data_IF_242240368125
#
_entry.id   IF_242240368125
#
_cell.length_a   1.000
_cell.length_b   1.000
_cell.length_c   1.000
_cell.angle_alpha   90.00
_cell.angle_beta   90.00
_cell.angle_gamma   90.00
#
_symmetry.space_group_name_H-M   'P 1'
#
loop_
_entity.id
_entity.type
_entity.pdbx_description
1 polymer ?
#
# COMPACT_ATOMS: atom_id res chain seq x y z
N UNK A 1 11.85 0.55 2.78
CA UNK A 1 13.20 0.55 2.17
C UNK A 1 14.23 0.24 2.63
N UNK A 2 14.77 1.11 3.68
CA UNK A 2 15.67 0.95 4.49
C UNK A 2 15.88 -0.26 5.20
N UNK A 3 15.22 -0.99 6.00
CA UNK A 3 14.90 -1.92 6.41
C UNK A 3 15.02 -3.32 5.98
N UNK A 4 14.56 -3.03 4.88
CA UNK A 4 14.42 -4.36 4.02
C UNK A 4 15.77 -4.99 3.90
N UNK A 5 16.25 -3.84 3.16
CA UNK A 5 18.02 -3.32 3.00
C UNK A 5 18.54 -3.96 3.83
N UNK A 6 18.51 -3.79 5.12
CA UNK A 6 19.52 -3.96 6.48
C UNK A 6 18.90 -5.18 6.89
N UNK A 7 17.96 -5.59 6.76
CA UNK A 7 17.73 -7.64 6.63
C UNK A 7 18.46 -7.85 5.84
N UNK A 8 18.48 -8.00 4.23
CA UNK A 8 19.01 -8.38 3.71
C UNK A 8 20.40 -8.64 3.44
N UNK A 9 20.81 -7.66 4.01
CA UNK A 9 22.47 -6.96 4.32
C UNK A 9 22.66 -7.87 5.41
N UNK A 10 21.87 -8.07 6.39
CA UNK A 10 22.25 -9.17 7.63
C UNK A 10 22.42 -10.74 7.21
N UNK A 11 21.25 -10.82 6.31
CA UNK A 11 21.31 -12.21 5.95
C UNK A 11 22.44 -12.45 5.64
N UNK A 12 23.26 -12.26 3.96
CA UNK A 12 24.08 -11.85 3.55
C UNK A 12 25.37 -12.13 4.55
N UNK A 13 25.56 -11.16 5.55
CA UNK A 13 27.18 -10.79 6.32
C UNK A 13 26.66 -12.34 7.27
N UNK A 14 25.62 -12.71 7.69
CA UNK A 14 25.35 -13.98 8.38
C UNK A 14 25.96 -15.74 7.83
N UNK A 15 25.49 -15.37 6.36
CA UNK A 15 25.77 -16.45 5.21
C UNK A 15 27.38 -16.83 5.12
N UNK A 16 27.95 -15.70 4.99
CA UNK A 16 29.75 -15.45 4.67
C UNK A 16 30.62 -15.76 6.05
N UNK A 17 30.00 -15.32 7.31
CA UNK A 17 30.30 -15.64 8.75
C UNK A 17 30.39 -17.11 8.89
N UNK A 18 29.75 -18.09 8.45
CA UNK A 18 28.96 -19.26 8.67
C UNK A 18 29.70 -19.99 7.54
N UNK A 19 29.67 -20.07 6.27
CA UNK A 19 30.92 -20.13 5.10
C UNK A 19 32.14 -20.39 5.90
N UNK A 20 32.78 -18.72 6.43
CA UNK A 20 34.04 -18.81 6.65
C UNK A 20 34.49 -20.01 8.16
N UNK A 21 33.24 -20.03 9.01
CA UNK A 21 33.35 -20.86 10.19
C UNK A 21 33.29 -22.78 9.31
N UNK A 22 32.46 -22.59 8.38
CA UNK A 22 32.16 -24.12 8.08
C UNK A 22 34.02 -24.87 7.58
N UNK A 23 34.37 -23.84 6.72
CA UNK A 23 35.66 -23.69 6.45
C UNK A 23 37.05 -24.00 7.35
N UNK A 24 36.84 -23.56 8.36
CA UNK A 24 38.00 -23.17 9.54
C UNK A 24 37.35 -25.03 10.27
N UNK A 25 36.34 -25.45 9.91
CA UNK A 25 35.73 -26.30 10.58
C UNK A 25 36.22 -27.95 9.91
N UNK A 26 36.09 -27.60 8.82
CA UNK A 26 36.46 -28.49 7.91
C UNK A 26 38.13 -28.64 7.54
N UNK A 27 38.68 -27.82 7.84
CA UNK A 27 40.35 -27.90 8.02
C UNK A 27 40.60 -28.39 9.46
N UNK A 28 40.42 -27.89 10.08
CA UNK A 28 40.30 -28.27 11.70
C UNK A 28 39.68 -30.14 11.92
N UNK A 29 38.77 -30.80 10.83
CA UNK A 29 38.55 -31.85 10.61
C UNK A 29 39.75 -32.64 10.04
N UNK A 30 40.53 -32.17 9.66
CA UNK A 30 41.86 -32.86 8.70
C UNK A 30 43.11 -33.41 10.21
N UNK A 31 42.43 -32.22 11.28
CA UNK A 31 43.93 -32.81 11.85
C UNK A 31 43.33 -33.31 13.91
N UNK A 32 42.17 -33.48 14.32
CA UNK A 32 41.60 -33.95 15.68
C UNK A 32 41.10 -35.15 15.04
N UNK A 33 40.65 -35.95 16.37
CA UNK A 33 40.39 -37.67 16.30
C UNK A 33 39.05 -37.54 17.03
N UNK A 34 38.27 -37.47 15.90
CA UNK A 34 36.94 -37.93 15.90
C UNK A 34 35.44 -37.88 17.24
N UNK A 35 36.23 -37.36 18.22
CA UNK A 35 35.09 -37.24 19.37
C UNK A 35 34.74 -35.78 19.86
N UNK A 36 34.99 -35.09 19.79
CA UNK A 36 35.37 -33.43 20.30
C UNK A 36 34.87 -32.57 19.36
N UNK A 37 35.32 -32.88 17.86
CA UNK A 37 34.14 -32.42 16.92
C UNK A 37 32.91 -32.32 16.73
N UNK A 38 32.64 -33.86 17.07
CA UNK A 38 31.09 -33.62 16.74
C UNK A 38 30.20 -32.80 17.75
N UNK A 39 30.83 -32.28 19.23
CA UNK A 39 30.33 -31.98 20.02
C UNK A 39 30.11 -30.46 19.96
N UNK A 40 31.30 -30.13 19.45
CA UNK A 40 31.12 -28.26 18.68
C UNK A 40 30.52 -28.31 17.74
N UNK A 41 30.06 -29.56 16.78
CA UNK A 41 29.39 -29.16 15.92
C UNK A 41 27.86 -29.06 16.61
N UNK A 42 27.24 -30.02 17.26
CA UNK A 42 26.01 -30.04 17.27
C UNK A 42 26.01 -28.38 18.95
N UNK A 43 26.33 -28.11 19.18
CA UNK A 43 26.32 -27.06 20.00
C UNK A 43 26.30 -25.85 19.12
N UNK A 44 27.03 -25.56 18.00
CA UNK A 44 26.65 -24.73 17.11
C UNK A 44 25.67 -24.85 16.01
N UNK A 45 25.62 -25.97 15.23
CA UNK A 45 24.03 -26.08 14.79
C UNK A 45 22.69 -25.49 15.40
N UNK A 46 22.82 -25.80 16.75
CA UNK A 46 21.59 -25.57 17.96
C UNK A 46 21.84 -24.13 18.28
N UNK A 47 22.98 -23.46 18.35
CA UNK A 47 22.83 -21.71 18.17
C UNK A 47 22.25 -21.66 16.70
N UNK A 48 23.11 -22.16 15.74
CA UNK A 48 22.51 -21.13 14.26
C UNK A 48 21.03 -21.66 14.54
N UNK A 49 20.52 -22.85 14.61
CA UNK A 49 18.98 -22.72 14.90
C UNK A 49 18.09 -22.00 15.80
N UNK A 50 18.56 -21.62 16.93
CA UNK A 50 18.18 -20.51 17.74
C UNK A 50 18.15 -19.33 17.34
N UNK A 51 19.52 -18.90 16.61
CA UNK A 51 19.12 -17.43 15.93
C UNK A 51 18.35 -17.56 14.39
N UNK A 52 18.06 -18.60 13.76
CA UNK A 52 17.09 -18.31 13.02
C UNK A 52 15.63 -18.42 13.57
N UNK A 53 15.79 -19.56 14.43
CA UNK A 53 13.99 -19.24 15.20
C UNK A 53 13.61 -17.57 15.65
N UNK A 54 14.70 -17.30 16.16
CA UNK A 54 14.46 -15.72 16.78
C UNK A 54 14.74 -14.65 16.01
N UNK A 55 15.35 -14.67 14.56
CA UNK A 55 14.49 -14.18 13.15
C UNK A 55 13.26 -14.04 13.04
N UNK A 56 13.07 -15.45 12.57
CA UNK A 56 11.63 -15.77 12.42
C UNK A 56 10.64 -14.94 13.12
N UNK A 57 10.33 -15.25 14.78
CA UNK A 57 9.89 -14.63 15.33
C UNK A 57 9.60 -13.18 15.41
N UNK A 58 10.80 -12.97 15.32
CA UNK A 58 11.04 -10.81 15.14
C UNK A 58 10.33 -10.64 13.63
N UNK A 59 10.18 -11.63 12.58
CA UNK A 59 9.72 -11.20 11.20
C UNK A 59 8.13 -10.87 11.27
N UNK A 60 7.49 -12.59 12.43
CA UNK A 60 6.23 -12.71 12.06
C UNK A 60 5.75 -11.75 13.29
N UNK A 61 6.32 -11.61 14.33
CA UNK A 61 6.01 -10.29 14.98
C UNK A 61 5.36 -8.88 14.50
N UNK A 62 6.94 -8.47 13.15
CA UNK A 62 6.87 -7.44 12.55
C UNK A 62 5.24 -7.18 11.54
N UNK A 63 5.12 -8.49 11.27
CA UNK A 63 3.88 -8.77 10.23
C UNK A 63 2.81 -7.85 11.18
N UNK A 64 2.96 -8.67 12.38
CA UNK A 64 1.17 -8.68 13.11
C UNK A 64 1.28 -7.59 14.08
N UNK A 65 2.55 -6.65 14.87
CA UNK A 65 2.22 -5.30 15.67
C UNK A 65 2.45 -4.37 14.64
N UNK A 66 2.55 -4.21 13.19
CA UNK A 66 2.55 -3.13 12.28
C UNK A 66 0.91 -2.88 12.68
N UNK A 67 0.31 -2.11 12.93
CA UNK A 67 -1.45 -1.45 12.43
C UNK A 67 -1.38 -1.78 11.27
N UNK A 68 -2.53 -2.19 10.67
CA UNK A 68 -2.72 -2.12 9.77
C UNK A 68 -2.81 -0.46 8.77
N UNK A 69 -1.46 -0.08 8.79
CA UNK A 69 -1.09 0.99 7.71
C UNK A 69 -1.11 0.01 6.52
N UNK A 70 -2.59 0.29 5.74
CA UNK A 70 -2.96 -0.20 4.49
C UNK A 70 -1.55 -0.01 3.73
N UNK A 71 -1.12 -1.53 3.22
CA UNK A 71 -0.83 -1.62 1.55
C UNK A 71 -1.23 -0.94 0.62
N UNK A 72 -0.60 0.97 0.65
CA UNK A 72 -1.19 1.07 -0.45
C UNK A 72 -0.35 0.09 -1.80
N UNK A 73 -0.52 -0.82 -2.09
CA UNK A 73 0.06 -1.63 -3.74
C UNK A 73 -0.78 -2.99 -3.72
N UNK A 74 -2.29 -2.23 -5.15
CA UNK A 74 -2.44 -2.95 -5.74
C UNK A 74 -3.13 -4.07 -4.94
N UNK A 75 -3.72 -4.00 -4.74
CA UNK A 75 -4.37 -5.56 -3.76
C UNK A 75 -5.59 -5.64 -4.55
N UNK A 76 -6.23 -5.81 -5.95
CA UNK A 76 -7.00 -6.08 -6.73
C UNK A 76 -7.05 -7.89 -5.98
N UNK A 77 -7.59 -8.01 -4.70
CA UNK A 77 -8.20 -9.20 -4.25
C UNK A 77 -9.51 -8.85 -5.15
N UNK A 78 -9.85 -10.04 -6.27
CA UNK A 78 -10.60 -10.37 -6.97
C UNK A 78 -11.59 -10.59 -5.69
N UNK A 79 -12.73 -10.00 -5.28
CA UNK A 79 -13.63 -10.45 -4.29
C UNK A 79 -14.78 -10.30 -5.78
N UNK A 80 -14.43 -11.58 -6.38
CA UNK A 80 -15.97 -11.94 -6.86
C UNK A 80 -16.74 -12.90 -5.88
N UNK A 81 -17.89 -11.85 -5.63
CA UNK A 81 -18.95 -11.98 -5.09
C UNK A 81 -19.60 -10.43 -5.26
N UNK A 82 -20.32 -10.53 -6.50
CA UNK A 82 -20.99 -9.12 -6.48
C UNK A 82 -22.38 -9.26 -5.21
N UNK A 83 -22.06 -8.54 -4.55
CA UNK A 83 -22.72 -8.39 -3.67
C UNK A 83 -23.89 -7.41 -4.13
N UNK A 84 -25.24 -7.76 -4.36
CA UNK A 84 -26.11 -6.82 -4.90
C UNK A 84 -26.37 -5.57 -4.21
N UNK A 85 -26.64 -4.49 -4.65
CA UNK A 85 -26.71 -3.09 -4.04
C UNK A 85 -28.57 -3.56 -3.59
N UNK A 86 -29.22 -3.21 -2.39
CA UNK A 86 -29.93 -3.23 -1.89
C UNK A 86 -31.10 -2.06 -2.91
N UNK A 87 -31.95 -2.38 -3.39
CA UNK A 87 -33.11 -1.48 -3.91
C UNK A 87 -33.35 -0.40 -3.36
N UNK A 88 -33.53 -0.27 -2.21
CA UNK A 88 -33.68 0.56 -1.10
C UNK A 88 -32.47 1.53 -0.98
N UNK A 89 -31.04 0.80 -0.75
CA UNK A 89 -29.89 2.17 -0.98
C UNK A 89 -29.75 2.39 -2.08
N UNK A 90 -30.17 2.15 -3.24
CA UNK A 90 -29.89 2.85 -4.71
C UNK A 90 -30.17 4.45 -4.85
N UNK A 91 -31.24 4.52 -4.71
CA UNK A 91 -31.14 6.09 -4.53
C UNK A 91 -30.68 6.69 -3.53
N UNK A 92 -30.04 6.15 -2.47
CA UNK A 92 -28.65 6.95 -1.25
C UNK A 92 -27.08 6.98 -2.52
N UNK A 93 -27.83 5.50 -3.11
CA UNK A 93 -26.26 5.92 -3.69
C UNK A 93 -26.33 6.60 -4.90
N UNK A 94 -26.93 6.46 -5.95
CA UNK A 94 -27.40 7.80 -7.08
C UNK A 94 -27.12 9.02 -6.68
N UNK A 95 -27.45 9.56 -5.73
CA UNK A 95 -28.04 10.91 -4.98
C UNK A 95 -26.46 11.24 -4.43
N UNK A 96 -25.76 10.24 -3.92
CA UNK A 96 -24.72 10.82 -2.99
C UNK A 96 -23.32 11.00 -4.31
N UNK A 97 -23.33 9.99 -4.98
CA UNK A 97 -22.31 10.03 -6.27
C UNK A 97 -22.94 10.90 -6.63
N UNK A 98 -24.14 11.76 -7.27
CA UNK A 98 -24.00 12.78 -8.19
C UNK A 98 -23.41 14.43 -7.27
N UNK A 99 -23.99 13.84 -6.15
CA UNK A 99 -23.41 15.44 -5.15
C UNK A 99 -21.87 15.21 -5.22
N UNK A 100 -21.33 14.22 -4.93
CA UNK A 100 -19.62 14.15 -4.67
C UNK A 100 -18.93 13.94 -5.86
N UNK A 101 -19.37 13.84 -7.07
CA UNK A 101 -18.82 13.82 -8.46
C UNK A 101 -18.83 14.94 -8.82
N UNK A 102 -19.72 16.01 -8.30
CA UNK A 102 -19.77 17.54 -8.50
C UNK A 102 -18.79 18.21 -8.41
N UNK A 103 -18.52 18.25 -6.95
CA UNK A 103 -17.48 18.40 -5.53
C UNK A 103 -16.24 18.38 -6.12
N UNK A 104 -16.32 17.76 -6.58
CA UNK A 104 -14.77 16.85 -7.02
C UNK A 104 -14.42 17.25 -8.23
N UNK A 105 -15.21 17.23 -9.12
CA UNK A 105 -15.04 17.62 -10.69
C UNK A 105 -13.98 18.22 -11.26
N UNK A 106 -13.90 19.39 -10.98
CA UNK A 106 -12.86 20.17 -11.01
C UNK A 106 -11.48 20.18 -10.34
N UNK A 107 -11.28 19.29 -9.33
CA UNK A 107 -10.18 19.66 -9.04
C UNK A 107 -9.40 17.89 -9.41
N UNK A 108 -10.45 17.09 -9.90
CA UNK A 108 -10.10 15.46 -10.80
C UNK A 108 -9.55 15.88 -12.20
N UNK A 109 -9.76 17.29 -12.85
CA UNK A 109 -8.67 17.78 -14.21
C UNK A 109 -6.88 18.05 -13.33
N UNK A 110 -6.38 17.36 -12.74
CA UNK A 110 -5.09 17.49 -11.95
C UNK A 110 -3.89 17.73 -12.81
N UNK A 111 -4.23 17.42 -14.47
CA UNK A 111 -3.65 17.55 -15.48
C UNK A 111 -3.12 19.11 -15.71
N UNK A 112 -4.54 19.67 -15.85
CA UNK A 112 -4.54 20.79 -15.93
C UNK A 112 -3.89 21.88 -15.19
N UNK A 113 -3.99 21.46 -13.85
CA UNK A 113 -3.52 22.58 -12.85
C UNK A 113 -2.05 22.64 -12.87
N UNK A 114 -1.03 21.08 -13.56
CA UNK A 114 0.44 21.08 -13.72
C UNK A 114 0.43 21.95 -15.03
N UNK A 115 -0.82 22.11 -15.81
CA UNK A 115 0.22 22.68 -17.35
C UNK A 115 -0.45 24.18 -17.03
N UNK A 116 -0.92 24.82 -16.16
CA UNK A 116 -1.52 26.17 -16.22
C UNK A 116 -0.88 26.73 -14.52
N UNK A 117 -0.46 26.19 -13.99
CA UNK A 117 -0.60 27.05 -12.36
C UNK A 117 1.25 27.02 -12.26
N UNK A 118 1.19 27.72 -11.47
CA UNK A 118 3.09 28.27 -10.84
C UNK A 118 2.99 26.97 -9.57
N UNK A 119 4.52 26.69 -9.42
CA UNK A 119 4.91 25.07 -8.43
C UNK A 119 4.26 26.09 -7.27
N UNK A 120 4.07 27.17 -6.68
CA UNK A 120 3.37 27.82 -5.67
C UNK A 120 1.98 27.19 -5.80
N UNK A 121 1.49 27.66 -6.08
CA UNK A 121 -0.22 27.52 -6.72
C UNK A 121 -0.64 26.23 -7.21
N UNK A 122 0.52 24.99 -7.72
CA UNK A 122 0.25 24.31 -7.66
C UNK A 122 0.40 22.45 -6.39
N UNK A 123 1.26 23.29 -5.37
CA UNK A 123 1.02 23.18 -4.00
C UNK A 123 0.25 23.26 -3.65
N UNK A 124 -0.16 24.52 -3.65
CA UNK A 124 -1.95 24.38 -3.01
C UNK A 124 -2.83 23.96 -3.37
N UNK A 125 -2.80 23.75 -4.87
CA UNK A 125 -4.35 23.18 -5.09
C UNK A 125 -4.03 21.75 -4.88
N UNK A 126 -3.13 20.82 -4.88
CA UNK A 126 -2.90 19.80 -4.33
C UNK A 126 -3.01 19.42 -3.10
N UNK A 127 -2.74 20.50 -2.16
CA UNK A 127 -3.50 20.54 -0.79
C UNK A 127 -4.84 20.84 -0.01
N UNK A 128 -5.29 21.49 -1.25
CA UNK A 128 -7.17 21.59 -1.18
C UNK A 128 -7.22 20.12 -1.56
N UNK A 129 -7.26 19.71 -2.82
CA UNK A 129 -7.64 18.46 -3.56
C UNK A 129 -7.77 17.35 -2.73
N UNK A 130 -6.55 17.10 -1.97
CA UNK A 130 -6.14 16.26 -0.73
C UNK A 130 -7.23 16.39 -0.21
N UNK A 131 -7.58 17.70 0.91
CA UNK A 131 -8.61 17.78 1.60
C UNK A 131 -10.06 17.47 1.22
N UNK A 132 -10.07 17.72 0.68
CA UNK A 132 -11.45 17.94 -0.62
C UNK A 132 -11.82 16.68 -0.41
N UNK A 133 -11.44 15.72 -1.32
CA UNK A 133 -11.15 14.53 -1.48
C UNK A 133 -11.28 13.55 -0.02
N UNK A 134 -10.99 13.92 1.11
CA UNK A 134 -10.70 13.18 2.17
C UNK A 134 -12.14 13.24 2.95
N UNK A 135 -12.63 14.65 2.69
CA UNK A 135 -13.80 14.56 3.48
C UNK A 135 -15.26 14.56 2.22
N UNK A 136 -15.09 14.22 1.05
CA UNK A 136 -15.86 13.42 0.38
C UNK A 136 -15.76 12.08 0.15
N UNK A 137 -14.85 11.38 0.54
CA UNK A 137 -14.67 10.15 1.02
C UNK A 137 -15.14 9.79 2.53
N UNK A 138 -15.14 10.71 3.24
CA UNK A 138 -16.13 10.67 4.73
C UNK A 138 -17.67 10.20 4.41
N UNK A 139 -18.14 11.02 3.49
CA UNK A 139 -19.54 11.45 2.73
C UNK A 139 -20.04 9.60 2.53
N UNK A 140 -18.81 9.51 1.80
CA UNK A 140 -19.81 7.52 1.02
C UNK A 140 -19.26 6.92 2.78
N UNK A 141 -18.68 7.11 3.98
CA UNK A 141 -18.51 6.67 4.96
C UNK A 141 -19.58 6.50 5.74
N UNK A 142 -19.86 7.94 5.92
CA UNK A 142 -21.37 8.15 6.76
C UNK A 142 -22.38 7.97 5.90
N UNK A 143 -22.47 7.00 4.71
CA UNK A 143 -23.33 6.46 4.35
C UNK A 143 -24.51 5.40 5.07
N UNK A 144 -25.39 5.79 5.63
CA UNK A 144 -26.34 4.74 6.10
C UNK A 144 -27.12 3.81 4.83
N UNK A 145 -26.81 2.75 4.39
CA UNK A 145 -26.88 1.86 4.03
C UNK A 145 -26.67 0.32 4.15
N UNK A 146 -27.39 -0.79 4.04
CA UNK A 146 -28.00 -2.05 4.54
C UNK A 146 -26.31 -2.30 4.56
N UNK A 147 -25.76 -3.52 5.03
CA UNK A 147 -24.41 -4.30 5.11
C UNK A 147 -24.07 -4.82 3.71
N UNK A 148 -25.26 -5.63 2.74
CA UNK A 148 -24.90 -5.62 1.44
C UNK A 148 -24.47 -4.90 0.83
N UNK A 149 -24.91 -3.72 0.86
CA UNK A 149 -24.55 -2.24 0.18
C UNK A 149 -23.31 -1.99 0.85
N UNK A 150 -22.95 -1.87 1.88
CA UNK A 150 -21.74 -1.00 2.53
C UNK A 150 -20.50 -1.34 1.72
N UNK A 151 -20.03 -2.30 1.11
CA UNK A 151 -19.22 -2.79 0.68
C UNK A 151 -18.61 -1.80 -0.69
N UNK A 152 -19.71 -1.10 -1.40
CA UNK A 152 -19.75 -0.12 -2.43
C UNK A 152 -19.45 1.06 -2.05
N UNK A 153 -19.87 1.35 -0.58
CA UNK A 153 -19.71 2.72 -0.05
C UNK A 153 -17.78 2.77 0.48
N UNK A 154 -17.84 1.38 0.95
CA UNK A 154 -16.46 1.42 1.64
C UNK A 154 -15.14 1.79 -0.27
N UNK A 155 -15.69 0.78 -0.76
CA UNK A 155 -14.83 0.90 -1.99
C UNK A 155 -14.61 2.34 -3.17
N UNK A 156 -15.47 2.83 -2.85
CA UNK A 156 -15.66 4.42 -3.12
C UNK A 156 -14.75 5.26 -2.10
N UNK A 157 -15.20 5.31 -0.86
CA UNK A 157 -14.20 6.14 0.23
C UNK A 157 -13.29 5.69 -0.17
N UNK A 158 -12.60 4.39 -0.29
CA UNK A 158 -11.27 3.91 -0.31
C UNK A 158 -10.23 4.37 -1.06
N UNK A 159 -11.21 4.66 -2.68
CA UNK A 159 -10.17 4.96 -4.08
C UNK A 159 -10.21 6.70 -3.48
N UNK A 160 -11.41 7.57 -3.00
CA UNK A 160 -11.16 8.80 -2.50
C UNK A 160 -10.28 8.67 -1.93
N UNK A 161 -9.62 8.18 -0.47
CA UNK A 161 -8.55 8.42 0.30
C UNK A 161 -7.30 8.18 -0.73
N UNK A 162 -7.10 7.08 -1.02
CA UNK A 162 -6.05 6.86 -2.27
C UNK A 162 -5.66 7.84 -2.99
N UNK A 163 -6.57 8.77 -3.75
CA UNK A 163 -6.22 9.76 -4.73
C UNK A 163 -5.78 10.94 -3.54
N UNK A 164 -6.60 11.22 -2.58
CA UNK A 164 -6.42 12.28 -1.71
C UNK A 164 -4.78 12.01 -1.35
N UNK A 165 -4.35 10.71 -1.16
CA UNK A 165 -2.73 10.83 -0.36
C UNK A 165 -1.79 10.81 -1.44
N UNK A 166 -2.09 10.11 -2.79
CA UNK A 166 -1.56 10.58 -4.25
C UNK A 166 -1.74 12.35 -4.03
N UNK A 167 -2.45 13.14 -3.98
CA UNK A 167 -2.42 14.48 -3.80
C UNK A 167 -1.21 15.07 -3.44
N UNK A 168 -1.37 14.61 -1.77
CA UNK A 168 -0.82 15.21 -0.74
C UNK A 168 0.52 14.85 -1.26
N UNK A 169 0.74 13.40 -1.48
CA UNK A 169 2.44 13.45 -2.06
C UNK A 169 2.76 14.07 -3.13
N UNK A 170 2.23 14.41 -4.24
CA UNK A 170 2.39 15.73 -5.07
C UNK A 170 2.62 16.89 -4.72
N UNK A 171 1.88 17.25 -3.55
CA UNK A 171 2.33 18.78 -3.32
C UNK A 171 3.51 18.90 -2.28
N UNK A 172 4.33 17.56 -1.69
CA UNK A 172 5.47 17.37 -1.20
C UNK A 172 6.85 17.37 -2.01
N UNK A 173 6.65 17.09 -3.19
CA UNK A 173 7.66 16.44 -4.20
C UNK A 173 7.76 17.98 -5.22
N UNK A 174 9.75 17.84 -5.03
CA UNK A 174 10.33 19.06 -5.54
C UNK A 174 10.59 18.47 -6.78
N UNK A 175 10.18 19.56 -7.70
CA UNK A 175 10.73 19.50 -9.36
C UNK A 175 11.83 19.53 -9.80
N UNK A 176 12.80 18.72 -8.83
CA UNK A 176 14.20 18.20 -9.59
C UNK A 176 14.36 17.40 -10.76
N UNK A 177 15.61 16.99 -11.46
CA UNK A 177 15.37 16.43 -11.89
C UNK A 177 14.77 14.21 -11.79
N UNK A 178 15.16 13.76 -10.31
CA UNK A 178 14.48 12.50 -9.70
C UNK A 178 12.84 13.03 -9.66
N UNK A 179 12.37 14.32 -9.01
CA UNK A 179 11.59 14.68 -8.38
C UNK A 179 10.21 14.65 -9.85
N UNK A 180 11.08 15.25 -11.06
CA UNK A 180 10.16 15.05 -12.30
C UNK A 180 9.72 13.48 -12.87
N UNK A 181 10.02 12.99 -12.90
CA UNK A 181 9.92 11.17 -12.61
C UNK A 181 8.93 10.67 -11.49
N UNK A 182 8.98 11.33 -10.83
CA UNK A 182 7.93 10.80 -9.34
C UNK A 182 6.97 11.50 -9.66
N UNK A 183 6.87 12.70 -10.05
CA UNK A 183 5.25 13.58 -10.29
C UNK A 183 4.82 12.96 -11.68
N UNK A 184 5.68 12.81 -13.12
CA UNK A 184 4.41 11.71 -13.62
C UNK A 184 4.47 10.85 -13.09
N UNK A 185 5.14 9.79 -12.42
CA UNK A 185 4.29 8.45 -11.46
C UNK A 185 3.01 9.04 -10.91
N UNK A 186 3.16 9.64 -10.21
CA UNK A 186 2.15 10.59 -9.47
C UNK A 186 0.23 10.52 -10.13
N UNK A 187 0.89 11.28 -11.02
CA UNK A 187 -0.05 11.53 -12.06
C UNK A 187 -0.69 10.27 -12.60
N UNK A 188 0.03 9.64 -12.98
CA UNK A 188 -0.77 8.25 -13.90
C UNK A 188 -1.13 7.48 -12.99
N UNK A 189 -0.64 7.15 -11.41
CA UNK A 189 -1.31 6.93 -10.78
C UNK A 189 -3.15 7.46 -10.59
N UNK A 190 -3.30 8.80 -10.16
CA UNK A 190 -3.88 9.52 -10.20
C UNK A 190 -5.20 9.16 -10.88
N UNK A 191 -4.95 9.07 -12.42
CA UNK A 191 -5.60 8.71 -13.58
C UNK A 191 -6.45 7.40 -12.96
N UNK A 192 -5.47 6.44 -12.54
CA UNK A 192 -5.59 5.10 -12.48
C UNK A 192 -6.83 4.47 -11.59
N UNK A 193 -6.45 5.62 -10.52
CA UNK A 193 -7.47 5.48 -9.38
C UNK A 193 -8.87 6.39 -9.80
N UNK A 194 -8.81 7.19 -10.47
CA UNK A 194 -9.43 8.03 -11.07
C UNK A 194 -11.07 7.02 -11.69
N UNK A 195 -9.98 6.54 -13.14
CA UNK A 195 -10.53 5.51 -13.95
C UNK A 195 -11.59 4.12 -13.09
N UNK A 196 -10.90 3.13 -12.39
CA UNK A 196 -11.29 2.27 -11.15
C UNK A 196 -12.18 3.05 -10.50
N UNK A 197 -12.58 4.32 -9.74
CA UNK A 197 -13.46 4.56 -9.38
C UNK A 197 -14.82 5.05 -10.59
N UNK A 198 -14.47 5.40 -11.22
CA UNK A 198 -15.75 6.08 -12.24
C UNK A 198 -16.55 4.57 -12.79
N UNK A 199 -15.01 3.25 -12.99
CA UNK A 199 -16.10 1.87 -13.46
C UNK A 199 -16.49 1.62 -12.22
N UNK A 200 -16.68 1.81 -10.96
CA UNK A 200 -17.45 1.00 -9.67
C UNK A 200 -18.60 2.25 -10.22
N UNK A 201 -18.54 3.64 -10.15
CA UNK A 201 -19.73 3.82 -10.49
C UNK A 201 -20.65 3.58 -11.10
N UNK A 202 -20.20 3.81 -12.31
CA UNK A 202 -20.75 3.05 -13.69
C UNK A 202 -21.80 1.16 -13.51
N UNK A 203 -21.05 0.58 -12.08
CA UNK A 203 -21.57 -0.42 -11.96
C UNK A 203 -22.23 -0.36 -11.34
N UNK A 204 -22.54 0.73 -10.72
CA UNK A 204 -23.71 1.00 -9.22
C UNK A 204 -24.78 1.16 -10.16
N UNK A 205 -24.37 2.39 -10.96
CA UNK A 205 -25.50 2.69 -12.03
C UNK A 205 -26.19 1.92 -12.77
N UNK A 206 -25.42 1.07 -13.21
CA UNK A 206 -25.99 -0.05 -13.83
C UNK A 206 -27.18 -0.92 -12.81
N UNK A 207 -26.72 -1.23 -11.84
CA UNK A 207 -27.27 -2.15 -10.63
C UNK A 207 -28.86 -1.51 -10.16
N UNK A 208 -28.77 -0.12 -10.05
CA UNK A 208 -29.62 1.06 -9.44
C UNK A 208 -30.81 1.12 -10.62
N UNK A 209 -30.25 1.29 -12.23
CA UNK A 209 -31.42 1.37 -13.06
C UNK A 209 -32.16 0.23 -13.26
N UNK A 210 -33.18 0.12 -12.69
CA UNK A 210 -34.23 -0.77 -13.15
C UNK A 210 -35.04 -0.58 -14.49
#
# INVERSE_FOLDING_TARGET
>A
MFVIFAIFSFIITLFLVSSKIIDLILIEKKRFKSNSFKKVFTVFSLFLWFVFSAILTILISYILLKPPQLWFVGSQKAIADVALIEKQDCQKFIDTIYITENQIHRLENHRYIEESASLFTIKLEYQKGANKLTSVAKQYLDLDVAENSQHYSQQLAQMLQEKAQLFKKRSETVENGKGVKQIFNLLEQMDLVTKQRQNLITAIEKQCNF
#
